data_IF_723440031747
#
_entry.id   IF_723440031747
#
_cell.length_a   1.000
_cell.length_b   1.000
_cell.length_c   1.000
_cell.angle_alpha   90.00
_cell.angle_beta   90.00
_cell.angle_gamma   90.00
#
_symmetry.space_group_name_H-M   'P 1'
#
loop_
_entity.id
_entity.type
_entity.pdbx_description
1 polymer ?
#
# COMPACT_ATOMS: atom_id res chain seq x y z
N UNK A 1 9.34 0.25 -15.80
CA UNK A 1 10.94 0.03 -15.23
C UNK A 1 10.58 -1.47 -14.90
N UNK A 2 11.00 -2.82 -14.89
CA UNK A 2 11.22 -3.94 -14.55
C UNK A 2 12.25 -3.69 -13.40
N UNK A 3 11.96 -4.64 -12.31
CA UNK A 3 12.84 -4.25 -10.74
C UNK A 3 13.64 -5.90 -10.94
N UNK A 4 14.42 -6.02 -10.86
CA UNK A 4 15.12 -7.29 -10.26
C UNK A 4 16.59 -7.36 -9.09
N UNK A 5 15.25 -7.54 -8.44
CA UNK A 5 16.11 -7.47 -7.05
C UNK A 5 15.36 -7.99 -5.81
N UNK A 6 15.98 -8.60 -4.85
CA UNK A 6 14.81 -8.80 -3.01
C UNK A 6 14.92 -7.51 -2.32
N UNK A 7 14.17 -6.50 -3.16
CA UNK A 7 14.14 -5.25 -2.43
C UNK A 7 12.57 -5.39 -2.04
N UNK A 8 12.15 -5.36 -0.85
CA UNK A 8 10.72 -4.99 -0.29
C UNK A 8 10.35 -3.90 -0.41
N UNK A 9 9.24 -3.54 -1.43
CA UNK A 9 8.90 -1.79 -2.03
C UNK A 9 7.28 -1.93 -1.10
N UNK A 10 7.15 -1.03 -0.95
CA UNK A 10 6.16 -0.15 -0.43
C UNK A 10 5.02 0.65 -1.28
N UNK A 11 4.05 0.58 -1.19
CA UNK A 11 3.08 1.21 -2.35
C UNK A 11 2.08 1.50 -1.26
N UNK A 12 1.72 3.01 -1.42
CA UNK A 12 1.13 3.54 -0.72
C UNK A 12 -0.87 3.59 -1.54
N UNK A 13 -1.58 4.13 -1.11
CA UNK A 13 -2.68 4.92 -1.04
C UNK A 13 -3.56 4.88 -2.90
N UNK A 14 -2.55 5.54 -2.93
CA UNK A 14 -2.55 6.95 -4.70
C UNK A 14 -1.17 5.76 -5.36
N UNK A 15 -0.54 4.53 -4.73
CA UNK A 15 -0.04 3.42 -5.74
C UNK A 15 1.50 4.48 -5.97
N UNK A 16 1.60 5.61 -5.50
CA UNK A 16 3.00 5.86 -5.06
C UNK A 16 4.21 4.67 -4.73
N UNK A 17 4.89 4.36 -5.26
CA UNK A 17 5.83 3.00 -4.65
C UNK A 17 7.55 3.96 -4.35
N UNK A 18 8.09 3.06 -3.59
CA UNK A 18 9.09 3.53 -2.59
C UNK A 18 9.58 2.04 -2.11
N UNK A 19 10.77 2.29 -1.87
CA UNK A 19 11.56 1.16 -1.38
C UNK A 19 11.12 1.19 -0.13
N UNK A 20 11.07 -0.01 0.51
CA UNK A 20 10.50 -0.42 1.92
C UNK A 20 11.76 -0.58 2.62
N UNK A 21 11.94 0.07 3.68
CA UNK A 21 12.81 0.59 5.14
C UNK A 21 12.33 0.40 6.23
N UNK A 22 12.56 -0.20 7.03
CA UNK A 22 12.06 -0.14 8.54
C UNK A 22 12.01 1.21 9.37
N UNK A 23 13.02 1.91 8.67
CA UNK A 23 13.20 3.70 9.58
C UNK A 23 12.46 4.64 8.74
N UNK A 24 12.36 4.24 7.08
CA UNK A 24 10.90 5.13 6.38
C UNK A 24 9.65 4.55 6.86
N UNK A 25 9.16 3.48 6.90
CA UNK A 25 7.86 2.85 7.00
C UNK A 25 7.71 3.31 8.78
N UNK A 26 8.44 3.51 9.81
CA UNK A 26 8.02 3.90 10.94
C UNK A 26 7.72 5.62 10.88
N UNK A 27 8.87 6.52 10.64
CA UNK A 27 8.69 7.48 9.72
C UNK A 27 6.94 8.01 9.08
N UNK A 28 6.80 7.07 7.87
CA UNK A 28 5.43 7.49 7.50
C UNK A 28 4.45 7.44 8.06
N UNK A 29 4.81 6.17 9.49
CA UNK A 29 3.41 5.85 10.63
C UNK A 29 3.17 7.36 11.21
N UNK A 30 4.25 7.79 11.62
CA UNK A 30 4.51 8.97 12.29
C UNK A 30 3.90 10.59 11.30
N UNK A 31 4.07 10.31 10.43
CA UNK A 31 3.45 11.53 9.35
C UNK A 31 2.06 11.36 9.04
N UNK A 32 1.44 9.95 9.33
CA UNK A 32 0.18 10.01 9.18
C UNK A 32 -0.43 10.17 10.55
N UNK A 33 0.33 10.76 11.63
CA UNK A 33 -0.40 10.59 12.88
C UNK A 33 -0.85 9.31 14.14
N UNK A 34 -0.03 8.57 13.43
CA UNK A 34 -0.36 7.21 14.11
C UNK A 34 0.33 7.04 14.84
N UNK A 35 0.71 7.63 16.21
CA UNK A 35 1.17 7.72 17.41
C UNK A 35 1.35 6.60 17.67
N UNK A 36 0.24 5.66 17.87
CA UNK A 36 -0.47 4.58 18.61
C UNK A 36 0.12 3.10 17.65
N UNK A 37 1.45 2.98 17.64
CA UNK A 37 1.80 1.84 16.67
C UNK A 37 1.20 0.62 16.93
N UNK A 38 1.00 0.37 18.34
CA UNK A 38 0.07 -0.79 18.79
C UNK A 38 -1.57 -0.76 18.27
N UNK A 39 -1.95 0.23 18.16
CA UNK A 39 -3.60 0.13 17.03
C UNK A 39 -3.80 0.08 15.65
N UNK A 40 -2.26 -0.13 15.55
CA UNK A 40 -2.63 -0.60 13.88
C UNK A 40 -2.73 -2.24 13.77
N UNK A 41 -3.44 -2.44 12.93
CA UNK A 41 -3.80 -4.09 12.09
C UNK A 41 -3.00 -4.02 10.92
N UNK A 42 -2.53 -5.37 10.91
CA UNK A 42 -1.80 -5.91 10.15
C UNK A 42 -3.09 -7.06 8.88
N UNK A 43 -2.80 -6.46 7.62
CA UNK A 43 -3.96 -7.51 7.01
C UNK A 43 -3.14 -7.74 5.59
N UNK A 44 -2.65 -9.13 5.81
CA UNK A 44 -2.35 -9.53 4.52
C UNK A 44 -3.55 -9.62 3.13
N UNK A 45 -3.10 -9.49 2.44
CA UNK A 45 -3.84 -9.65 0.94
C UNK A 45 -2.91 -10.09 -0.25
N UNK A 46 -3.61 -11.43 -0.59
CA UNK A 46 -3.18 -12.25 -1.90
C UNK A 46 -3.58 -11.20 -3.35
N UNK A 47 -2.57 -10.56 -4.44
CA UNK A 47 -2.67 -9.97 -5.56
C UNK A 47 -2.93 -10.70 -6.61
N UNK A 48 -3.98 -11.38 -7.31
CA UNK A 48 -3.81 -12.33 -8.49
C UNK A 48 -4.45 -11.18 -9.55
N UNK A 49 -5.03 -12.00 -11.04
CA UNK A 49 -5.36 -10.82 -11.83
C UNK A 49 -6.37 -10.03 -11.49
N UNK A 50 -7.46 -10.62 -11.23
CA UNK A 50 -8.79 -10.50 -10.46
C UNK A 50 -8.17 -8.59 -9.53
N UNK A 51 -8.09 -8.91 -8.60
CA UNK A 51 -7.33 -7.84 -8.17
C UNK A 51 -6.33 -7.14 -8.50
N UNK A 52 -5.63 -7.36 -9.50
CA UNK A 52 -4.74 -6.33 -10.17
C UNK A 52 -5.86 -5.80 -11.54
N UNK A 53 -6.85 -6.17 -11.98
CA UNK A 53 -7.67 -5.35 -12.60
C UNK A 53 -8.52 -4.80 -11.83
N UNK A 54 -9.30 -4.58 -10.60
CA UNK A 54 -9.89 -3.85 -9.50
C UNK A 54 -9.01 -2.41 -9.05
N UNK A 55 -7.89 -2.76 -8.90
CA UNK A 55 -6.84 -2.09 -8.46
C UNK A 55 -6.53 -1.36 -9.66
N UNK A 56 -6.48 -1.51 -11.01
CA UNK A 56 -6.40 -1.25 -12.23
C UNK A 56 -7.34 0.01 -12.20
N UNK A 57 -8.76 -0.69 -12.39
CA UNK A 57 -10.25 0.24 -12.53
C UNK A 57 -9.91 1.29 -11.24
N UNK A 58 -9.73 1.26 -10.16
CA UNK A 58 -9.90 1.91 -8.88
C UNK A 58 -8.82 3.15 -9.01
N UNK A 59 -7.63 3.17 -9.93
CA UNK A 59 -6.50 3.79 -10.04
C UNK A 59 -6.92 5.09 -11.04
N UNK A 60 -8.02 4.70 -11.61
CA UNK A 60 -8.61 5.66 -12.62
C UNK A 60 -9.84 6.57 -12.16
N UNK A 61 -10.51 6.03 -11.34
CA UNK A 61 -11.75 6.37 -10.79
C UNK A 61 -11.31 7.22 -9.39
N UNK A 62 -10.54 6.48 -8.26
CA UNK A 62 -10.31 7.15 -7.30
C UNK A 62 -8.92 7.73 -6.49
N UNK A 63 -8.97 8.39 -5.64
CA UNK A 63 -7.37 8.49 -5.48
C UNK A 63 -6.51 7.96 -4.33
N UNK A 64 -7.56 6.71 -3.33
CA UNK A 64 -7.49 6.02 -2.69
C UNK A 64 -7.82 4.41 -3.18
N UNK A 65 -6.99 4.20 -4.27
CA UNK A 65 -6.62 2.97 -4.93
C UNK A 65 -7.04 1.81 -4.17
N UNK A 66 -6.04 1.48 -2.90
CA UNK A 66 -5.85 0.16 -2.10
C UNK A 66 -6.70 0.01 -1.21
N UNK A 67 -7.49 1.25 -0.56
CA UNK A 67 -8.48 1.04 0.19
C UNK A 67 -9.52 0.76 -0.69
N UNK A 68 -10.09 1.33 -1.94
CA UNK A 68 -11.09 1.17 -2.60
C UNK A 68 -11.39 -0.25 -2.82
N UNK A 69 -10.49 -1.23 -2.75
CA UNK A 69 -9.77 -2.55 -3.39
C UNK A 69 -10.36 -3.18 -1.68
N UNK A 70 -9.60 -3.16 -1.40
CA UNK A 70 -9.26 -4.08 0.01
C UNK A 70 -9.63 -3.49 1.29
N UNK A 71 -10.14 -2.51 1.44
CA UNK A 71 -11.29 -2.12 2.58
C UNK A 71 -12.75 -1.63 2.54
N UNK A 72 -13.33 -1.85 1.32
CA UNK A 72 -14.26 -1.43 1.16
C UNK A 72 -15.02 -2.86 1.84
N UNK A 73 -15.91 -2.44 3.06
CA UNK A 73 -17.12 -3.30 3.35
C UNK A 73 -18.20 -2.94 1.94
#
# INVERSE_FOLDING_TARGET
GYVKGVVTYMVMDNLKVMPMSTISTITLLNNYNAKDIGALEEKIVYVGMNEGLDLLQASLECKGALTSVFLRN
#
